data_IF_535077093461
#
_entry.id   IF_535077093461
#
_cell.length_a   1.000
_cell.length_b   1.000
_cell.length_c   1.000
_cell.angle_alpha   90.00
_cell.angle_beta   90.00
_cell.angle_gamma   90.00
#
_symmetry.space_group_name_H-M   'P 1'
#
loop_
_entity.id
_entity.type
_entity.pdbx_description
1 polymer ?
#
# COMPACT_ATOMS: atom_id res chain seq x y z
N UNK A 1 20.23 22.81 -6.00
CA UNK A 1 20.30 21.35 -5.94
C UNK A 1 19.97 21.33 -6.84
N UNK A 2 20.97 20.99 -7.64
CA UNK A 2 20.28 20.33 -9.48
C UNK A 2 20.21 18.76 -9.33
N UNK A 3 18.95 18.40 -9.26
CA UNK A 3 19.11 17.30 -9.33
C UNK A 3 17.89 16.04 -10.58
N UNK A 4 18.68 15.95 -10.94
CA UNK A 4 18.24 15.50 -13.23
C UNK A 4 17.23 14.31 -12.57
N UNK A 5 17.35 13.38 -11.45
CA UNK A 5 16.01 12.68 -11.18
C UNK A 5 14.87 13.29 -10.73
N UNK A 6 15.01 14.66 -10.20
CA UNK A 6 13.75 15.53 -9.90
C UNK A 6 13.38 16.23 -11.27
N UNK A 7 14.02 16.79 -12.23
CA UNK A 7 13.64 16.91 -13.56
C UNK A 7 12.77 15.66 -14.10
N UNK A 8 13.59 14.65 -13.78
CA UNK A 8 12.86 13.75 -14.44
C UNK A 8 11.47 13.11 -14.03
N UNK A 9 11.20 13.24 -12.39
CA UNK A 9 10.15 13.02 -11.88
C UNK A 9 8.88 14.27 -12.46
N UNK A 10 9.28 15.17 -12.18
CA UNK A 10 7.98 16.31 -12.96
C UNK A 10 7.79 16.10 -14.62
N UNK A 11 8.76 15.92 -15.70
CA UNK A 11 8.61 15.93 -16.95
C UNK A 11 7.06 14.24 -17.04
N UNK A 12 7.70 13.29 -16.25
CA UNK A 12 6.90 11.96 -15.98
C UNK A 12 5.61 12.16 -15.33
N UNK A 13 5.29 13.30 -14.37
CA UNK A 13 4.17 13.89 -14.54
C UNK A 13 3.08 14.01 -15.25
N UNK A 14 3.91 15.19 -15.73
CA UNK A 14 3.47 16.19 -16.91
C UNK A 14 2.78 14.99 -18.09
N UNK A 15 3.99 14.56 -18.28
CA UNK A 15 3.59 12.87 -19.33
C UNK A 15 2.27 12.35 -19.18
N UNK A 16 2.28 11.94 -17.97
CA UNK A 16 0.98 10.86 -17.09
C UNK A 16 0.22 11.54 -16.92
N UNK A 17 -0.31 12.99 -16.38
CA UNK A 17 -1.34 13.58 -16.37
C UNK A 17 -2.04 14.05 -17.74
N UNK A 18 -1.30 13.73 -18.78
CA UNK A 18 -1.51 14.13 -20.47
C UNK A 18 -2.21 13.21 -21.09
N UNK A 19 -1.77 11.84 -20.61
CA UNK A 19 -1.64 10.78 -21.11
C UNK A 19 -3.17 9.95 -21.21
N UNK A 20 -4.00 9.40 -22.45
CA UNK A 20 -5.21 9.10 -22.20
C UNK A 20 -5.10 7.45 -21.24
N UNK A 21 -4.55 6.90 -21.28
CA UNK A 21 -4.38 5.82 -20.60
C UNK A 21 -4.33 5.83 -18.80
N UNK A 22 -3.86 6.92 -18.23
CA UNK A 22 -3.64 6.91 -17.04
C UNK A 22 -4.49 8.16 -16.70
N UNK A 23 -5.00 9.11 -17.42
CA UNK A 23 -6.45 10.24 -17.54
C UNK A 23 -7.73 8.81 -16.84
N UNK A 24 -8.00 8.00 -18.06
CA UNK A 24 -9.29 7.05 -18.21
C UNK A 24 -9.22 6.44 -16.41
N UNK A 25 -7.80 6.02 -16.21
CA UNK A 25 -7.82 4.97 -15.10
C UNK A 25 -7.44 6.05 -13.53
N UNK A 26 -7.78 7.47 -13.67
CA UNK A 26 -7.50 8.08 -12.82
C UNK A 26 -6.35 7.87 -11.85
N UNK A 27 -5.40 7.91 -12.45
CA UNK A 27 -4.11 7.30 -12.23
C UNK A 27 -2.99 8.67 -11.82
N UNK A 28 -3.29 9.38 -10.83
CA UNK A 28 -2.82 10.36 -10.31
C UNK A 28 -1.04 9.97 -9.86
N UNK A 29 0.35 10.83 -9.91
CA UNK A 29 0.76 11.19 -8.29
C UNK A 29 0.67 11.49 -7.29
N UNK A 30 0.86 9.88 -6.37
CA UNK A 30 0.23 10.27 -4.92
C UNK A 30 1.61 10.71 -4.29
N UNK A 31 1.17 11.00 -2.76
CA UNK A 31 2.24 11.24 -1.59
C UNK A 31 3.67 10.52 -2.16
N UNK A 32 3.51 9.13 -2.24
CA UNK A 32 4.27 8.44 -2.41
C UNK A 32 5.14 8.94 -3.40
N UNK A 33 5.43 9.12 -4.48
CA UNK A 33 6.14 9.66 -5.66
C UNK A 33 7.00 10.56 -5.51
N UNK A 34 6.55 11.75 -4.94
CA UNK A 34 7.49 12.90 -4.25
C UNK A 34 8.22 12.61 -3.33
N UNK A 35 7.75 11.83 -1.97
CA UNK A 35 8.56 11.76 -0.77
C UNK A 35 9.91 10.87 -1.15
N UNK A 36 9.33 9.37 -2.54
CA UNK A 36 10.64 8.74 -2.46
C UNK A 36 11.93 9.46 -3.85
N UNK A 37 11.63 10.66 -3.93
CA UNK A 37 12.40 11.57 -4.50
C UNK A 37 12.81 12.48 -3.20
N UNK A 38 12.13 12.74 -2.42
CA UNK A 38 12.83 13.61 -1.35
C UNK A 38 13.48 12.58 -0.76
N UNK A 39 13.33 11.44 -0.07
CA UNK A 39 14.29 10.28 0.66
C UNK A 39 15.61 10.08 -0.05
N UNK A 40 15.31 10.13 -1.56
CA UNK A 40 16.54 9.73 -2.30
C UNK A 40 17.51 11.40 -2.18
N UNK A 41 17.02 12.19 -2.43
CA UNK A 41 17.97 13.37 -1.80
C UNK A 41 18.49 13.87 -1.10
N UNK A 42 17.74 12.88 0.39
CA UNK A 42 18.40 13.35 1.48
C UNK A 42 19.41 12.39 1.84
N UNK A 43 19.27 11.68 0.60
CA UNK A 43 20.53 10.29 0.90
C UNK A 43 20.27 8.96 1.31
N UNK A 44 19.09 9.16 1.73
CA UNK A 44 18.08 7.74 2.41
C UNK A 44 18.04 6.53 1.73
N UNK A 45 18.52 5.11 1.56
CA UNK A 45 18.41 3.98 1.00
C UNK A 45 17.06 3.90 0.36
N UNK A 46 17.17 3.22 -1.03
CA UNK A 46 15.41 3.07 -1.42
C UNK A 46 15.01 1.61 -1.09
N UNK A 47 15.55 0.76 -0.25
CA UNK A 47 14.98 -0.50 1.08
C UNK A 47 14.36 0.20 1.71
N UNK A 48 14.81 1.51 2.52
CA UNK A 48 14.56 1.92 3.69
C UNK A 48 13.19 2.85 3.56
N UNK A 49 12.85 3.17 2.13
CA UNK A 49 11.73 4.24 2.04
C UNK A 49 10.28 3.81 3.03
N UNK A 50 10.07 2.38 2.85
CA UNK A 50 8.43 1.80 3.57
C UNK A 50 8.95 2.23 5.21
N UNK A 51 10.42 1.77 6.09
CA UNK A 51 10.47 2.24 7.35
C UNK A 51 10.04 3.29 7.57
N UNK A 52 10.35 4.54 6.58
CA UNK A 52 10.40 6.12 6.75
C UNK A 52 8.87 6.49 6.60
N UNK A 53 8.31 5.31 6.06
CA UNK A 53 7.10 5.12 5.91
C UNK A 53 6.14 4.91 7.04
N UNK A 54 6.47 4.27 7.70
CA UNK A 54 5.45 3.14 9.09
C UNK A 54 6.15 3.84 9.54
N UNK A 55 7.14 5.07 10.18
CA UNK A 55 7.84 5.84 11.12
C UNK A 55 6.64 6.91 11.43
N UNK A 56 6.33 7.71 9.78
CA UNK A 56 5.30 8.51 10.00
C UNK A 56 3.73 7.91 10.45
N UNK A 57 3.56 6.94 10.46
CA UNK A 57 2.09 6.45 10.57
C UNK A 57 1.96 5.68 11.94
N UNK A 58 3.05 5.50 12.60
CA UNK A 58 3.15 5.19 13.69
C UNK A 58 2.04 5.78 14.78
N UNK A 59 2.03 7.11 14.90
CA UNK A 59 1.35 7.98 15.73
C UNK A 59 0.05 7.68 15.13
N UNK A 60 -0.36 7.53 13.91
CA UNK A 60 -2.10 6.78 13.57
C UNK A 60 -2.63 5.86 13.92
N UNK A 61 -1.75 4.50 14.08
CA UNK A 61 -1.83 3.18 14.69
C UNK A 61 -1.93 3.14 15.71
N UNK A 62 -1.37 4.04 16.51
CA UNK A 62 -1.50 3.87 17.92
C UNK A 62 -2.86 4.63 18.54
N UNK A 63 -3.09 5.97 17.64
CA UNK A 63 -4.55 6.48 17.54
C UNK A 63 -5.18 5.78 17.48
N UNK A 64 -5.76 4.93 16.46
CA UNK A 64 -6.76 3.78 16.20
C UNK A 64 -7.04 2.97 17.00
N UNK A 65 -5.48 2.10 17.86
CA UNK A 65 -5.50 1.14 18.53
C UNK A 65 -5.89 1.45 19.83
N UNK A 66 -5.90 2.57 20.23
CA UNK A 66 -6.25 3.66 21.19
C UNK A 66 -7.48 3.32 21.00
N UNK A 67 -8.29 3.91 20.45
CA UNK A 67 -9.52 4.52 19.96
C UNK A 67 -10.35 3.23 20.09
N UNK A 68 -9.96 2.44 19.35
CA UNK A 68 -10.62 0.64 19.37
C UNK A 68 -10.49 0.16 20.42
N UNK A 69 -9.72 0.15 21.78
CA UNK A 69 -9.39 -0.38 22.89
C UNK A 69 -10.23 0.09 23.62
N UNK A 70 -10.20 1.55 23.62
CA UNK A 70 -11.31 2.12 24.66
C UNK A 70 -12.65 2.37 24.24
N UNK A 71 -13.23 1.68 22.71
CA UNK A 71 -14.71 1.76 22.66
C UNK A 71 -15.00 0.40 23.52
N UNK A 72 -16.06 0.99 24.74
CA UNK A 72 -17.19 -0.17 25.10
C UNK A 72 -17.94 -0.75 24.18
N UNK A 73 -18.22 -0.13 23.17
CA UNK A 73 -19.13 -0.98 21.86
C UNK A 73 -18.15 -1.57 20.81
N UNK A 74 -16.37 -1.73 21.30
CA UNK A 74 -15.33 -3.38 20.54
C UNK A 74 -16.16 -3.95 20.47
N UNK A 75 -16.10 -4.64 19.01
CA UNK A 75 -16.11 -6.07 18.92
C UNK A 75 -14.91 -6.70 17.86
N UNK A 76 -14.38 -7.95 18.19
CA UNK A 76 -13.57 -8.54 17.50
C UNK A 76 -13.63 -8.65 15.96
N UNK A 77 -13.09 -8.55 15.03
CA UNK A 77 -13.02 -8.67 14.16
C UNK A 77 -13.45 -9.77 13.19
N UNK A 78 -14.05 -10.09 12.93
CA UNK A 78 -14.38 -11.56 12.77
C UNK A 78 -15.33 -12.01 10.74
N UNK A 79 -14.37 -11.44 10.34
CA UNK A 79 -14.76 -11.71 8.81
C UNK A 79 -15.42 -13.05 8.55
N UNK A 80 -16.23 -12.89 7.11
CA UNK A 80 -16.49 -14.57 6.55
C UNK A 80 -16.36 -14.72 5.54
N UNK A 81 -16.41 -16.00 5.21
CA UNK A 81 -16.17 -16.31 3.52
C UNK A 81 -17.22 -16.47 2.73
N UNK A 82 -16.98 -16.52 1.70
CA UNK A 82 -18.10 -17.18 0.39
C UNK A 82 -17.33 -18.23 -0.06
N UNK A 83 -17.87 -20.10 0.83
CA UNK A 83 -17.03 -20.93 0.07
C UNK A 83 -17.40 -21.59 -1.17
N UNK A 84 -16.48 -21.11 -2.42
CA UNK A 84 -16.99 -21.90 -3.56
C UNK A 84 -16.15 -23.29 -3.89
N UNK A 85 -15.48 -23.76 -2.78
CA UNK A 85 -14.57 -25.24 -3.14
C UNK A 85 -16.02 -26.15 -3.11
N UNK A 86 -14.95 -27.27 -3.17
CA UNK A 86 -15.67 -28.77 -3.50
C UNK A 86 -16.58 -29.14 -1.94
N UNK A 87 -17.69 -29.29 -1.99
CA UNK A 87 -18.33 -29.82 -0.57
C UNK A 87 -17.76 -30.89 -0.09
N UNK A 88 -18.22 -31.67 1.18
CA UNK A 88 -17.41 -32.46 1.93
C UNK A 88 -17.53 -33.80 0.83
N UNK A 89 -15.94 -34.26 0.63
CA UNK A 89 -16.03 -35.26 -0.34
C UNK A 89 -14.83 -36.27 0.65
N UNK A 90 -15.10 -37.83 0.52
CA UNK A 90 -14.55 -39.03 1.16
C UNK A 90 -13.01 -38.46 0.57
N UNK A 91 -12.02 -38.96 1.69
CA UNK A 91 -10.66 -38.55 1.39
C UNK A 91 -10.20 -40.23 0.57
N UNK A 92 -9.84 -40.16 -0.60
CA UNK A 92 -9.50 -41.54 -1.59
C UNK A 92 -7.48 -41.38 -1.36
N UNK A 93 -7.40 -42.79 -0.73
CA UNK A 93 -5.87 -42.94 -0.45
C UNK A 93 -5.01 -42.77 -2.09
N UNK A 94 -3.92 -42.63 -1.87
CA UNK A 94 -2.84 -42.08 -2.34
C UNK A 94 -2.87 -43.42 -3.30
N UNK A 95 -3.28 -44.92 -3.43
CA UNK A 95 -2.70 -45.94 -3.99
C UNK A 95 -4.11 -45.87 -4.97
N UNK A 96 -5.31 -45.33 -4.76
CA UNK A 96 -6.57 -45.59 -5.02
C UNK A 96 -7.39 -44.42 -5.72
N UNK A 97 -6.54 -42.98 -6.09
CA UNK A 97 -6.56 -41.85 -6.84
C UNK A 97 -6.77 -42.29 -8.12
#
# INVERSE_FOLDING_TARGET
VNDPLLDIAVKLEETALQDDYFVERKLYPNVDFYSGILYRAMGIPVPAFPVMFALGRLPGWLAHAMEYSQDPQNKIGRPRQIYTGPVKNDYVPIEAR
#
